data_IF_716239607065
#
_entry.id   IF_716239607065
#
_cell.length_a   1.000
_cell.length_b   1.000
_cell.length_c   1.000
_cell.angle_alpha   90.00
_cell.angle_beta   90.00
_cell.angle_gamma   90.00
#
_symmetry.space_group_name_H-M   'P 1'
#
loop_
_entity.id
_entity.type
_entity.pdbx_description
1 polymer ?
#
# COMPACT_ATOMS: atom_id res chain seq x y z
N UNK A 1 2.67 12.05 7.09
CA UNK A 1 1.91 11.66 8.68
C UNK A 1 3.24 11.99 9.31
N UNK A 2 4.18 11.46 9.63
CA UNK A 2 5.13 12.10 11.14
C UNK A 2 5.41 13.32 11.44
N UNK A 3 4.75 14.62 10.71
CA UNK A 3 4.28 15.53 11.00
C UNK A 3 3.23 15.82 12.14
N UNK A 4 2.38 14.83 11.84
CA UNK A 4 1.25 14.72 12.67
C UNK A 4 1.66 13.92 14.62
N UNK A 5 2.51 13.15 14.30
CA UNK A 5 2.94 12.99 15.52
C UNK A 5 3.58 13.37 16.80
N UNK A 6 3.14 14.72 16.77
CA UNK A 6 3.46 15.75 18.01
C UNK A 6 2.35 15.85 19.25
N UNK A 7 2.67 16.23 20.11
CA UNK A 7 1.88 16.25 21.42
C UNK A 7 1.24 17.33 21.20
N UNK A 8 1.21 18.25 20.66
CA UNK A 8 -0.10 19.63 20.06
C UNK A 8 -0.70 19.20 19.36
N UNK A 9 -0.45 18.80 18.19
CA UNK A 9 -1.74 17.70 17.31
C UNK A 9 -3.12 17.56 18.37
N UNK A 10 -2.17 16.23 19.30
CA UNK A 10 -2.79 14.78 20.09
C UNK A 10 -3.80 15.91 20.96
N UNK A 11 -3.10 16.90 21.75
CA UNK A 11 -3.75 17.53 22.55
C UNK A 11 -5.19 18.57 21.54
N UNK A 12 -5.00 19.30 20.60
CA UNK A 12 -5.71 19.85 19.65
C UNK A 12 -7.18 19.05 19.53
N UNK A 13 -6.78 17.63 19.18
CA UNK A 13 -7.56 16.99 18.98
C UNK A 13 -8.93 16.16 19.88
N UNK A 14 -7.98 15.88 20.72
CA UNK A 14 -8.32 15.50 22.48
C UNK A 14 -9.13 16.36 23.09
N UNK A 15 -8.92 17.77 22.90
CA UNK A 15 -9.79 19.03 23.19
C UNK A 15 -11.24 19.66 22.34
N UNK A 16 -10.65 18.90 21.11
CA UNK A 16 -12.12 18.99 20.47
C UNK A 16 -13.32 18.00 20.57
N UNK A 17 -12.36 16.45 20.96
CA UNK A 17 -13.31 15.34 21.31
C UNK A 17 -14.23 15.53 22.35
N UNK A 18 -13.31 16.41 23.26
CA UNK A 18 -14.02 16.82 25.05
C UNK A 18 -15.00 17.41 24.80
N UNK A 19 -15.00 18.47 23.54
CA UNK A 19 -16.12 19.89 23.59
C UNK A 19 -17.64 18.90 22.77
N UNK A 20 -16.91 18.59 22.11
CA UNK A 20 -17.71 17.20 21.03
C UNK A 20 -18.58 16.49 22.19
N UNK A 21 -18.12 16.05 22.87
CA UNK A 21 -18.49 14.71 24.15
C UNK A 21 -19.75 15.79 24.69
N UNK A 22 -19.02 16.91 25.25
CA UNK A 22 -19.88 17.71 26.18
C UNK A 22 -21.15 18.64 25.42
N UNK A 23 -20.86 18.68 24.34
CA UNK A 23 -21.85 18.45 23.38
C UNK A 23 -22.72 18.34 23.08
N UNK A 24 -22.64 17.15 23.61
CA UNK A 24 -23.09 16.18 22.72
C UNK A 24 -24.45 15.51 24.23
N UNK A 25 -23.98 15.89 25.13
CA UNK A 25 -24.42 15.06 26.64
C UNK A 25 -24.15 13.77 27.13
N UNK A 26 -22.63 13.54 26.27
CA UNK A 26 -22.16 12.19 26.41
C UNK A 26 -21.35 11.67 27.59
N UNK A 27 -20.83 10.67 27.83
CA UNK A 27 -20.09 10.50 29.01
C UNK A 27 -18.91 10.60 28.64
N UNK A 28 -18.28 11.71 29.68
CA UNK A 28 -16.87 11.98 29.26
C UNK A 28 -15.98 11.00 29.23
N UNK A 29 -14.72 11.48 28.43
CA UNK A 29 -13.90 10.47 28.30
C UNK A 29 -13.41 9.86 29.65
N UNK A 30 -13.26 8.36 29.83
CA UNK A 30 -12.93 7.68 30.76
C UNK A 30 -11.77 6.68 30.47
N UNK A 31 -11.26 5.92 31.17
CA UNK A 31 -10.51 4.88 31.27
C UNK A 31 -11.06 4.09 31.10
N UNK A 32 -11.06 3.01 30.13
CA UNK A 32 -11.74 2.03 30.05
C UNK A 32 -11.33 0.96 31.38
N UNK A 33 -12.09 0.08 31.62
CA UNK A 33 -12.46 -0.84 32.54
C UNK A 33 -11.71 -1.75 32.72
N UNK A 34 -10.17 -1.73 33.33
CA UNK A 34 -9.21 -2.14 33.47
C UNK A 34 -9.49 -3.98 33.88
N UNK A 35 -9.21 -5.09 33.35
CA UNK A 35 -9.91 -6.18 33.74
C UNK A 35 -8.56 -6.60 34.75
N UNK A 36 -8.86 -7.51 35.39
CA UNK A 36 -7.72 -7.77 36.69
C UNK A 36 -7.22 -9.62 35.99
N UNK A 37 -5.93 -9.50 35.30
CA UNK A 37 -5.87 -10.46 35.41
C UNK A 37 -5.74 -11.86 36.06
N UNK A 38 -5.90 -13.38 35.90
CA UNK A 38 -6.11 -14.38 36.92
C UNK A 38 -5.02 -14.49 37.87
N UNK A 39 -5.15 -14.34 39.33
CA UNK A 39 -4.24 -14.43 40.35
C UNK A 39 -3.26 -15.86 39.66
N UNK A 40 -3.33 -16.76 38.89
CA UNK A 40 -2.90 -18.14 38.83
C UNK A 40 -1.79 -17.77 37.68
N UNK A 41 -1.74 -16.46 37.10
CA UNK A 41 -0.75 -16.06 36.43
C UNK A 41 0.35 -15.24 36.33
N UNK A 42 -0.04 -14.34 37.54
CA UNK A 42 0.62 -12.49 37.78
C UNK A 42 1.11 -13.13 38.97
N UNK A 43 2.42 -12.46 38.29
CA UNK A 43 3.75 -12.66 39.84
C UNK A 43 3.46 -11.51 40.68
N UNK A 44 4.56 -11.18 41.53
CA UNK A 44 3.81 -9.79 42.42
C UNK A 44 4.40 -8.62 41.82
N UNK A 45 4.49 -8.95 40.47
CA UNK A 45 4.64 -6.95 39.56
C UNK A 45 3.18 -6.48 39.70
N UNK A 46 3.16 -5.06 39.86
CA UNK A 46 2.31 -4.32 39.48
C UNK A 46 1.77 -4.03 37.65
N UNK A 47 0.96 -4.45 37.72
CA UNK A 47 0.22 -4.48 36.22
C UNK A 47 0.66 -3.05 35.12
N UNK A 48 1.40 -3.24 34.54
CA UNK A 48 0.67 -1.58 33.85
C UNK A 48 -0.37 -1.27 33.74
N UNK A 49 -0.41 0.09 34.62
CA UNK A 49 -2.15 0.99 33.94
C UNK A 49 -1.39 2.38 33.75
N UNK A 50 -1.93 2.47 32.86
CA UNK A 50 -2.06 3.90 32.24
C UNK A 50 -2.44 5.23 33.54
N UNK A 51 -1.64 6.44 33.50
CA UNK A 51 -1.92 7.18 34.85
C UNK A 51 -3.26 7.66 34.56
N UNK A 52 -3.70 8.09 32.95
CA UNK A 52 -4.58 8.79 32.85
C UNK A 52 -5.03 8.44 31.25
N UNK A 53 -6.63 8.84 31.40
CA UNK A 53 -7.37 8.65 29.80
C UNK A 53 -6.76 9.40 28.65
N UNK A 54 -6.21 10.39 28.80
CA UNK A 54 -5.08 11.13 28.02
C UNK A 54 -4.55 10.53 27.43
N UNK A 55 -2.97 9.92 28.63
CA UNK A 55 -2.28 8.89 28.27
C UNK A 55 -2.17 7.73 27.45
N UNK A 56 -3.35 7.50 27.76
CA UNK A 56 -4.16 6.05 27.23
C UNK A 56 -4.34 5.74 25.47
N UNK A 57 -5.01 7.14 25.72
CA UNK A 57 -5.71 7.60 23.74
C UNK A 57 -4.68 8.13 23.14
N UNK A 58 -3.57 8.72 24.06
CA UNK A 58 -2.31 9.03 22.92
C UNK A 58 -1.56 8.30 22.65
N UNK A 59 -1.46 6.93 23.17
CA UNK A 59 -0.37 5.79 23.25
C UNK A 59 -1.53 5.11 21.61
N UNK A 60 -2.80 5.23 22.03
CA UNK A 60 -3.52 4.44 20.80
C UNK A 60 -3.62 5.23 19.50
N UNK A 61 -3.64 6.57 19.39
CA UNK A 61 -3.72 7.52 18.47
C UNK A 61 -2.33 7.22 17.87
N UNK A 62 -0.97 7.39 18.32
CA UNK A 62 0.25 6.97 17.49
C UNK A 62 0.29 5.82 17.41
N UNK A 63 -0.11 4.50 18.13
CA UNK A 63 -0.38 3.23 17.27
C UNK A 63 -0.79 3.46 16.30
N UNK A 64 -2.01 3.99 15.87
CA UNK A 64 -2.53 3.99 14.82
C UNK A 64 -2.27 4.63 13.50
N UNK A 65 -1.31 5.66 13.92
CA UNK A 65 -0.89 6.35 13.10
C UNK A 65 0.43 5.45 11.89
N UNK A 66 0.71 5.45 13.51
CA UNK A 66 2.16 3.98 13.19
C UNK A 66 1.97 2.60 11.97
N UNK A 67 0.59 2.10 12.37
CA UNK A 67 -0.19 1.00 11.49
C UNK A 67 -0.32 1.74 10.52
N UNK A 68 -0.53 2.82 10.19
CA UNK A 68 -1.49 3.55 9.11
C UNK A 68 -0.23 3.63 8.38
N UNK A 69 0.89 4.48 8.53
CA UNK A 69 1.86 4.58 7.38
C UNK A 69 2.84 3.38 7.75
N UNK A 70 3.29 2.21 8.58
CA UNK A 70 3.51 0.93 7.87
C UNK A 70 2.97 0.50 7.05
N UNK A 71 1.41 0.50 7.30
CA UNK A 71 0.45 -0.29 6.01
C UNK A 71 0.81 0.62 4.63
N UNK A 72 1.08 1.75 4.63
CA UNK A 72 1.24 2.43 3.16
C UNK A 72 2.44 2.30 2.73
N UNK A 73 4.00 2.47 3.57
CA UNK A 73 5.08 1.73 3.28
C UNK A 73 4.98 0.14 2.54
N UNK A 74 4.55 -0.68 3.64
CA UNK A 74 4.70 -1.73 2.82
C UNK A 74 3.19 -2.59 1.67
N UNK A 75 2.47 -1.59 1.94
CA UNK A 75 1.78 -1.65 0.38
C UNK A 75 1.93 -0.96 -0.76
N UNK A 76 2.98 0.33 -0.88
CA UNK A 76 2.80 0.86 -1.74
C UNK A 76 4.69 1.44 -2.15
N UNK A 77 5.59 0.73 -1.07
CA UNK A 77 7.04 0.88 -1.31
C UNK A 77 7.46 -0.90 -1.63
N UNK A 78 6.61 -1.77 -2.23
CA UNK A 78 6.77 -3.23 -2.82
C UNK A 78 7.84 -3.38 -3.90
N UNK A 79 8.70 -4.42 -3.81
CA UNK A 79 9.33 -3.85 -4.55
C UNK A 79 8.70 -4.57 -6.23
N UNK A 80 7.30 -5.38 -6.24
CA UNK A 80 6.89 -5.31 -7.65
C UNK A 80 6.59 -3.73 -7.86
N UNK A 81 6.17 -3.10 -7.24
CA UNK A 81 5.36 -1.72 -7.40
C UNK A 81 6.73 -0.72 -8.29
N UNK A 82 7.60 -1.09 -7.44
CA UNK A 82 8.72 -0.29 -8.48
C UNK A 82 9.37 -0.89 -9.63
N UNK A 83 9.08 -2.61 -9.49
CA UNK A 83 9.49 -2.67 -11.02
C UNK A 83 8.47 -2.18 -12.17
N UNK A 84 7.04 -1.91 -11.65
CA UNK A 84 6.37 -1.43 -12.47
C UNK A 84 6.40 0.19 -12.83
N UNK A 85 6.74 0.54 -11.84
CA UNK A 85 6.96 2.12 -12.37
C UNK A 85 8.75 2.42 -13.22
N UNK A 86 9.52 1.36 -13.22
CA UNK A 86 10.30 1.16 -13.99
C UNK A 86 10.12 0.98 -15.20
N UNK A 87 8.95 -0.23 -15.65
CA UNK A 87 8.36 -0.15 -16.92
C UNK A 87 7.37 0.92 -17.52
N UNK A 88 6.86 1.48 -16.69
CA UNK A 88 6.13 2.91 -17.18
C UNK A 88 6.81 3.94 -16.98
N UNK A 89 7.82 4.20 -16.61
CA UNK A 89 9.31 5.08 -16.98
C UNK A 89 10.22 4.53 -18.58
N UNK A 90 10.25 3.23 -18.29
CA UNK A 90 10.44 3.09 -19.65
C UNK A 90 9.95 3.92 -21.13
N UNK A 91 8.44 3.06 -20.62
CA UNK A 91 7.36 3.70 -22.03
C UNK A 91 7.11 5.13 -22.10
N UNK A 92 7.39 5.49 -21.13
CA UNK A 92 6.82 7.34 -21.35
C UNK A 92 8.10 8.39 -21.83
N UNK A 93 9.38 7.87 -20.68
CA UNK A 93 10.55 8.66 -21.10
C UNK A 93 11.34 7.97 -22.09
N UNK A 94 11.71 6.70 -22.62
CA UNK A 94 12.38 5.98 -23.27
C UNK A 94 14.02 5.36 -22.28
N UNK A 95 13.69 5.94 -21.09
CA UNK A 95 15.05 5.37 -20.30
C UNK A 95 14.72 4.00 -20.24
N UNK A 96 15.50 3.04 -21.18
CA UNK A 96 15.94 1.61 -21.22
C UNK A 96 16.98 1.19 -19.51
N UNK A 97 15.65 0.78 -19.18
CA UNK A 97 16.51 0.32 -17.40
C UNK A 97 16.76 -1.44 -17.78
N UNK A 98 17.58 -1.55 -16.82
CA UNK A 98 18.26 -3.49 -17.06
C UNK A 98 16.78 -4.18 -16.41
N UNK A 99 15.66 -3.29 -16.32
CA UNK A 99 14.86 -4.05 -15.80
C UNK A 99 13.71 -4.92 -17.01
N UNK A 100 13.80 -4.59 -18.38
CA UNK A 100 13.28 -4.98 -19.40
C UNK A 100 14.22 -6.24 -19.36
N UNK A 101 15.53 -6.57 -19.44
CA UNK A 101 16.07 -7.61 -19.65
C UNK A 101 16.06 -9.41 -18.68
N UNK A 102 14.69 -8.81 -17.53
CA UNK A 102 14.49 -9.98 -17.09
C UNK A 102 13.26 -10.87 -17.71
N UNK A 103 12.53 -9.72 -18.75
CA UNK A 103 11.32 -10.46 -19.37
C UNK A 103 11.94 -10.86 -20.93
N UNK A 104 12.14 -12.02 -21.00
CA UNK A 104 12.06 -12.72 -22.38
C UNK A 104 11.50 -12.34 -23.60
N UNK A 105 10.05 -12.14 -23.22
CA UNK A 105 9.25 -11.30 -24.67
C UNK A 105 9.25 -10.05 -24.84
N UNK A 106 10.52 -9.44 -24.23
CA UNK A 106 11.47 -7.95 -24.77
C UNK A 106 12.34 -8.05 -25.10
N UNK A 107 12.90 -7.55 -26.32
CA UNK A 107 13.84 -6.83 -26.67
C UNK A 107 13.90 -5.75 -26.58
N UNK A 108 15.52 -5.61 -25.84
CA UNK A 108 15.60 -4.12 -25.51
C UNK A 108 16.11 -3.27 -26.54
N UNK A 109 16.91 -3.84 -27.70
CA UNK A 109 17.09 -3.11 -28.92
C UNK A 109 16.21 -2.63 -29.61
N UNK A 110 15.16 -3.61 -30.26
CA UNK A 110 13.78 -3.31 -31.00
C UNK A 110 12.71 -2.58 -29.95
N UNK A 111 12.62 -2.69 -28.64
CA UNK A 111 11.80 -2.11 -27.83
C UNK A 111 12.49 -0.24 -28.15
N UNK A 112 13.87 -0.11 -27.89
CA UNK A 112 13.99 1.03 -27.88
C UNK A 112 13.72 1.69 -29.36
N UNK A 113 14.15 1.11 -30.48
CA UNK A 113 13.74 1.82 -31.98
C UNK A 113 12.53 1.94 -31.68
N UNK A 114 11.14 0.62 -31.48
CA UNK A 114 9.58 1.07 -31.46
C UNK A 114 9.56 2.20 -30.55
N UNK A 115 9.96 2.53 -29.24
CA UNK A 115 9.69 3.51 -28.55
C UNK A 115 9.92 5.16 -29.02
N UNK A 116 10.77 4.67 -29.82
CA UNK A 116 11.73 6.33 -30.15
C UNK A 116 10.69 6.53 -31.74
N UNK A 117 10.43 5.60 -32.38
CA UNK A 117 9.81 5.80 -33.22
C UNK A 117 8.01 6.16 -32.77
N UNK A 118 7.52 5.44 -32.25
CA UNK A 118 5.80 5.74 -31.24
C UNK A 118 6.12 7.03 -30.54
N UNK A 119 7.03 7.93 -30.05
CA UNK A 119 6.90 9.30 -29.18
C UNK A 119 7.21 9.94 -30.51
N UNK A 120 7.95 9.85 -31.91
CA UNK A 120 7.59 10.64 -32.70
C UNK A 120 6.64 10.71 -33.29
N UNK A 121 5.91 9.82 -33.42
CA UNK A 121 4.48 9.36 -34.16
C UNK A 121 3.24 10.31 -33.26
N UNK A 122 2.77 9.60 -31.85
CA UNK A 122 2.41 10.26 -31.11
C UNK A 122 2.45 10.45 -29.46
N UNK A 123 1.66 11.79 -29.47
CA UNK A 123 2.11 12.13 -28.36
C UNK A 123 0.96 11.62 -27.09
N UNK A 124 1.79 11.27 -26.06
CA UNK A 124 0.97 10.74 -25.04
C UNK A 124 1.51 11.23 -23.94
N UNK A 125 0.79 11.09 -22.46
CA UNK A 125 1.27 11.51 -21.30
C UNK A 125 1.36 10.59 -20.06
N UNK A 126 0.24 9.47 -20.44
CA UNK A 126 0.03 8.45 -19.71
C UNK A 126 0.11 6.68 -20.13
N UNK A 127 0.80 5.73 -19.32
CA UNK A 127 0.15 4.20 -19.84
C UNK A 127 -0.97 4.33 -20.61
N UNK A 128 -2.01 4.37 -19.88
CA UNK A 128 -3.20 4.41 -20.39
C UNK A 128 -3.26 5.22 -21.80
N UNK A 129 -3.11 6.03 -21.71
CA UNK A 129 -3.00 6.39 -23.26
C UNK A 129 -2.20 6.13 -24.71
N UNK A 130 -1.02 5.10 -24.20
CA UNK A 130 -0.44 4.37 -25.18
C UNK A 130 -1.49 3.33 -25.04
N UNK A 131 -1.79 2.37 -24.34
CA UNK A 131 -3.28 1.40 -24.27
C UNK A 131 -4.28 1.79 -25.59
N UNK A 132 -5.08 3.05 -25.04
CA UNK A 132 -6.06 3.45 -26.31
C UNK A 132 -5.45 3.58 -27.80
N UNK A 133 -4.20 4.51 -27.31
CA UNK A 133 -3.78 4.12 -29.16
C UNK A 133 -3.48 3.18 -29.68
N UNK A 134 -2.88 2.00 -29.04
CA UNK A 134 -2.34 0.64 -29.25
C UNK A 134 -4.09 -0.12 -29.97
N UNK A 135 -4.43 -0.08 -29.23
CA UNK A 135 -6.31 -0.48 -29.36
C UNK A 135 -7.35 0.21 -30.39
N UNK A 136 -6.62 1.43 -30.64
CA UNK A 136 -7.59 2.00 -31.91
C UNK A 136 -6.74 1.49 -33.32
N UNK A 137 -5.60 1.63 -33.21
CA UNK A 137 -4.40 1.29 -34.44
C UNK A 137 -5.16 -0.10 -35.26
N UNK A 138 -5.26 0.30 -36.62
CA UNK A 138 -5.17 -1.13 -37.72
C UNK A 138 -4.04 -1.93 -36.97
N UNK A 139 -4.61 -3.37 -37.55
CA UNK A 139 -3.24 -4.73 -37.05
C UNK A 139 -2.51 -4.23 -37.50
N UNK A 140 -2.21 -4.42 -38.63
CA UNK A 140 -0.81 -3.92 -39.61
C UNK A 140 0.42 -2.86 -39.06
N UNK A 141 -0.58 -1.82 -38.26
CA UNK A 141 0.64 -0.60 -38.04
C UNK A 141 0.98 -1.53 -36.72
N UNK A 142 -0.28 -1.96 -35.68
CA UNK A 142 -0.03 -2.39 -34.47
C UNK A 142 1.31 -3.34 -34.43
N UNK A 143 1.11 -4.60 -35.66
CA UNK A 143 2.40 -5.59 -35.86
C UNK A 143 3.57 -4.80 -35.79
N UNK A 144 3.97 -3.76 -36.13
CA UNK A 144 5.27 -2.59 -36.16
C UNK A 144 5.59 -2.34 -34.75
N UNK A 145 4.73 -2.22 -33.84
CA UNK A 145 4.85 -1.93 -32.56
C UNK A 145 5.07 -2.60 -31.62
N UNK A 146 5.01 -3.79 -32.10
CA UNK A 146 4.79 -5.72 -30.82
C UNK A 146 5.63 -5.66 -29.52
N UNK A 147 6.49 -4.92 -29.36
CA UNK A 147 7.47 -4.88 -28.51
C UNK A 147 6.95 -3.51 -27.10
N UNK A 148 6.05 -2.41 -28.01
CA UNK A 148 5.50 -1.77 -27.37
C UNK A 148 4.31 -1.88 -26.66
N UNK A 149 3.99 -3.05 -27.63
CA UNK A 149 2.31 -3.99 -27.46
C UNK A 149 3.02 -5.00 -26.07
N UNK A 150 3.62 -5.87 -25.91
CA UNK A 150 4.23 -6.56 -25.45
C UNK A 150 4.48 -5.82 -23.90
N UNK A 151 4.80 -4.69 -23.85
CA UNK A 151 5.44 -3.94 -22.85
C UNK A 151 3.90 -2.76 -21.86
N UNK A 152 3.10 -2.71 -22.94
CA UNK A 152 2.13 -1.91 -22.53
C UNK A 152 1.10 -3.52 -21.76
N UNK A 153 0.97 -4.47 -22.08
CA UNK A 153 0.40 -5.67 -22.18
C UNK A 153 1.10 -6.23 -20.55
N UNK A 154 2.41 -6.32 -20.33
CA UNK A 154 2.94 -6.65 -19.04
C UNK A 154 2.97 -5.79 -18.20
N UNK A 155 2.68 -4.65 -18.12
CA UNK A 155 2.12 -3.44 -17.40
C UNK A 155 0.52 -3.48 -16.89
N UNK A 156 -0.53 -3.80 -17.71
CA UNK A 156 -1.68 -4.24 -17.74
C UNK A 156 -2.25 -5.30 -17.06
N UNK A 157 -1.27 -6.25 -17.13
CA UNK A 157 -1.57 -7.77 -16.85
C UNK A 157 -0.76 -8.23 -15.75
N UNK A 158 -0.03 -7.79 -15.27
CA UNK A 158 0.97 -7.95 -13.99
C UNK A 158 -0.23 -6.92 -13.00
N UNK A 159 -1.42 -8.12 -12.32
CA UNK A 159 -2.36 -7.83 -11.41
C UNK A 159 -1.62 -7.03 -10.67
N UNK A 160 -1.97 -6.29 -9.48
CA UNK A 160 -1.69 -6.33 -8.28
C UNK A 160 -1.40 -7.44 -6.99
N UNK A 161 -1.23 -8.81 -8.00
CA UNK A 161 -1.26 -9.69 -7.42
C UNK A 161 -0.21 -10.04 -5.97
N UNK A 162 0.74 -9.38 -5.05
CA UNK A 162 1.01 -9.37 -4.14
C UNK A 162 -0.21 -8.59 -3.10
N UNK A 163 -1.54 -8.07 -3.76
CA UNK A 163 -2.14 -8.06 -2.28
C UNK A 163 -3.20 -9.48 -2.55
N UNK A 164 -3.68 -10.50 -2.89
CA UNK A 164 -4.15 -11.47 -2.55
C UNK A 164 -3.69 -12.63 -2.12
N UNK A 165 -2.34 -12.70 -1.96
CA UNK A 165 -1.85 -13.76 -1.50
C UNK A 165 -1.37 -13.66 -0.09
N UNK A 166 -1.61 -12.59 0.94
CA UNK A 166 -1.61 -12.05 2.24
C UNK A 166 -3.37 -12.37 2.67
N UNK A 167 -3.93 -12.22 1.91
CA UNK A 167 -5.22 -13.01 2.34
C UNK A 167 -5.86 -14.09 2.76
N UNK A 168 -4.64 -15.08 1.41
CA UNK A 168 -4.70 -16.66 2.04
C UNK A 168 -4.02 -16.97 2.66
N UNK A 169 -2.91 -16.62 3.68
CA UNK A 169 -2.30 -16.75 4.60
C UNK A 169 -3.13 -16.94 5.84
N UNK A 170 -3.57 -15.72 6.06
CA UNK A 170 -4.24 -15.36 7.41
C UNK A 170 -5.28 -16.51 7.91
N UNK A 171 -5.88 -17.11 7.23
CA UNK A 171 -6.89 -18.02 7.44
C UNK A 171 -6.66 -19.47 7.42
N UNK A 172 -5.84 -19.82 7.01
CA UNK A 172 -4.76 -21.20 7.30
C UNK A 172 -4.28 -21.51 8.54
N UNK A 173 -4.08 -20.45 9.41
CA UNK A 173 -3.31 -20.58 10.83
C UNK A 173 -4.55 -20.61 11.51
N UNK A 174 -5.77 -20.28 11.52
CA UNK A 174 -6.31 -20.18 12.35
C UNK A 174 -7.46 -21.63 12.09
N UNK A 175 -7.72 -21.95 11.04
CA UNK A 175 -8.41 -23.95 10.99
C UNK A 175 -7.29 -24.95 12.02
N UNK A 176 -6.05 -25.03 12.11
CA UNK A 176 -5.08 -25.33 12.73
C UNK A 176 -5.25 -25.58 14.15
N UNK A 177 -4.74 -24.41 14.69
CA UNK A 177 -5.28 -24.84 16.27
C UNK A 177 -6.90 -25.04 16.78
N UNK A 178 -7.49 -25.31 15.79
CA UNK A 178 -9.13 -25.44 16.45
C UNK A 178 -9.20 -27.44 16.52
N UNK A 179 -8.24 -27.59 15.90
CA UNK A 179 -8.19 -29.58 15.65
C UNK A 179 -7.50 -30.23 16.54
N UNK A 180 -6.66 -29.55 17.29
CA UNK A 180 -5.81 -30.24 18.85
C UNK A 180 -5.93 -30.48 19.93
N UNK A 181 -7.50 -29.57 19.95
CA UNK A 181 -8.12 -30.36 21.26
C UNK A 181 -9.28 -30.95 20.82
N UNK A 182 -9.43 -32.05 20.89
CA UNK A 182 -10.08 -32.93 21.24
C UNK A 182 -9.53 -34.63 21.57
#
# INVERSE_FOLDING_TARGET
MQDKRTEEHFDVLFSKATAVATKLDLQPIQMPHVRKPTKRYTGQTAAHIHPDAQSLYRVQFYNALDTVNTQFIERFQQAGFHKLQQHENVLLHGDMDKVVDQYPELNSRLLQVQLAMFGATYTYETSSDVASIIREMVPEVRGLFGQVEALVRLLLVVPASSAEAERSFERRLKTIQCLDHR
#
